data_IF_272792907380
#
_entry.id   IF_272792907380
#
_cell.length_a   1.000
_cell.length_b   1.000
_cell.length_c   1.000
_cell.angle_alpha   90.00
_cell.angle_beta   90.00
_cell.angle_gamma   90.00
#
_symmetry.space_group_name_H-M   'P 1'
#
loop_
_entity.id
_entity.type
_entity.pdbx_description
1 polymer ?
#
# COMPACT_ATOMS: atom_id res chain seq x y z
N UNK A 1 12.31 -8.73 14.72
CA UNK A 1 11.05 -8.26 13.79
C UNK A 1 10.71 -6.78 14.06
N UNK A 2 11.90 -6.30 13.26
CA UNK A 2 11.93 -4.28 12.77
C UNK A 2 10.88 -4.44 11.87
N UNK A 3 11.23 -5.01 10.85
CA UNK A 3 11.20 -4.61 9.76
C UNK A 3 9.11 -5.11 9.43
N UNK A 4 8.87 -5.85 10.03
CA UNK A 4 7.25 -6.72 9.84
C UNK A 4 6.52 -5.95 8.87
N UNK A 5 6.74 -4.20 9.24
CA UNK A 5 5.91 -3.23 8.63
C UNK A 5 5.81 -3.49 7.63
N UNK A 6 7.03 -3.61 6.98
CA UNK A 6 7.59 -2.74 5.61
C UNK A 6 7.44 -4.06 4.55
N UNK A 7 8.07 -4.86 5.24
CA UNK A 7 7.75 -6.72 4.50
C UNK A 7 5.83 -6.50 3.96
N UNK A 8 5.45 -6.73 5.19
CA UNK A 8 3.81 -6.66 4.82
C UNK A 8 3.24 -5.79 3.57
N UNK A 9 3.61 -4.56 3.48
CA UNK A 9 3.52 -3.72 2.96
C UNK A 9 4.04 -3.72 1.48
N UNK A 10 5.63 -4.87 1.11
CA UNK A 10 6.26 -5.32 -0.07
C UNK A 10 5.09 -6.37 -0.56
N UNK A 11 4.26 -7.05 0.80
CA UNK A 11 4.13 -8.47 0.46
C UNK A 11 2.50 -8.04 -0.54
N UNK A 12 1.72 -7.16 0.57
CA UNK A 12 0.60 -6.50 -0.73
C UNK A 12 0.53 -6.13 -1.44
N UNK A 13 1.97 -5.19 -2.10
CA UNK A 13 2.40 -4.06 -2.91
C UNK A 13 2.25 -5.42 -4.15
N UNK A 14 3.01 -6.44 -4.16
CA UNK A 14 3.34 -7.19 -5.03
C UNK A 14 2.12 -8.36 -5.41
N UNK A 15 1.40 -8.41 -4.38
CA UNK A 15 0.78 -9.29 -4.87
C UNK A 15 -1.01 -8.53 -5.36
N UNK A 16 -1.26 -7.58 -5.05
CA UNK A 16 -2.01 -6.79 -5.35
C UNK A 16 -2.00 -5.90 -6.50
N UNK A 17 -0.72 -6.03 -7.40
CA UNK A 17 -0.42 -5.23 -8.86
C UNK A 17 0.51 -5.88 -9.41
N UNK A 18 1.61 -5.93 -9.25
CA UNK A 18 2.49 -7.15 -10.22
C UNK A 18 2.12 -8.85 -10.37
N UNK A 19 1.98 -9.33 -9.76
CA UNK A 19 0.91 -10.69 -9.23
C UNK A 19 -0.63 -10.66 -10.24
N UNK A 20 -1.09 -9.50 -9.50
CA UNK A 20 -2.44 -9.93 -10.01
C UNK A 20 -2.57 -9.37 -11.50
N UNK A 21 -1.72 -8.41 -12.34
CA UNK A 21 -1.45 -8.14 -13.46
C UNK A 21 -0.39 -8.92 -14.17
N UNK A 22 -0.07 -10.35 -13.83
CA UNK A 22 1.02 -11.08 -14.45
C UNK A 22 2.46 -10.53 -15.06
N UNK A 23 2.50 -8.73 -13.98
CA UNK A 23 4.00 -8.13 -14.81
C UNK A 23 5.10 -8.72 -14.06
N UNK A 24 5.61 -9.74 -14.93
CA UNK A 24 7.22 -10.39 -14.66
C UNK A 24 7.94 -9.64 -15.08
N UNK A 25 8.29 -8.13 -15.96
CA UNK A 25 9.06 -7.81 -16.29
C UNK A 25 8.28 -5.75 -17.07
N UNK A 26 8.95 -5.15 -16.62
CA UNK A 26 8.48 -3.76 -17.38
C UNK A 26 9.76 -2.95 -17.08
N UNK A 27 9.66 -1.49 -17.45
CA UNK A 27 10.63 -0.44 -17.17
C UNK A 27 10.52 0.33 -15.47
N UNK A 28 11.63 0.70 -15.63
CA UNK A 28 11.97 1.32 -14.12
C UNK A 28 11.11 2.66 -13.90
N UNK A 29 10.09 3.10 -15.28
CA UNK A 29 9.63 4.44 -14.98
C UNK A 29 8.56 3.32 -14.51
N UNK A 30 7.90 2.55 -15.38
CA UNK A 30 6.89 2.01 -14.86
C UNK A 30 6.39 1.26 -13.41
N UNK A 31 7.49 0.20 -13.00
CA UNK A 31 7.95 -0.03 -11.53
C UNK A 31 7.42 1.52 -10.57
N UNK A 32 8.27 2.74 -11.08
CA UNK A 32 8.28 4.00 -10.02
C UNK A 32 6.34 4.05 -9.97
N UNK A 33 5.75 4.66 -11.26
CA UNK A 33 4.07 4.54 -11.17
C UNK A 33 3.79 3.87 -10.23
N UNK A 34 3.67 2.51 -10.46
CA UNK A 34 2.74 1.79 -10.24
C UNK A 34 3.20 1.43 -8.37
N UNK A 35 4.72 1.65 -8.10
CA UNK A 35 4.57 2.12 -6.68
C UNK A 35 3.83 3.20 -6.28
N UNK A 36 3.98 4.61 -6.89
CA UNK A 36 4.15 5.90 -6.32
C UNK A 36 2.50 5.43 -6.28
N UNK A 37 1.83 5.20 -6.70
CA UNK A 37 0.12 4.89 -7.84
C UNK A 37 -0.62 4.40 -5.95
N UNK A 38 0.32 2.86 -5.88
CA UNK A 38 0.16 2.09 -4.71
C UNK A 38 0.34 2.59 -3.26
N UNK A 39 0.98 3.53 -3.12
CA UNK A 39 1.56 4.18 -2.17
C UNK A 39 0.56 5.29 -1.72
N UNK A 40 0.17 6.07 -2.60
CA UNK A 40 -0.74 6.74 -2.46
C UNK A 40 -2.22 5.97 -1.90
N UNK A 41 -2.83 4.98 -2.74
CA UNK A 41 -3.77 4.28 -2.42
C UNK A 41 -3.75 3.19 -0.68
N UNK A 42 -2.45 2.90 -0.62
CA UNK A 42 -2.48 2.12 0.51
C UNK A 42 -2.95 3.36 1.49
N UNK A 43 -2.21 4.28 1.47
CA UNK A 43 -2.07 5.26 2.75
C UNK A 43 -3.51 6.27 2.78
N UNK A 44 -4.29 6.63 1.44
CA UNK A 44 -5.43 7.12 1.42
C UNK A 44 -7.07 6.80 1.31
N UNK A 45 -6.59 5.50 0.55
CA UNK A 45 -7.89 5.08 0.18
C UNK A 45 -7.94 3.55 1.05
N UNK A 46 -7.16 2.63 0.98
CA UNK A 46 -7.21 1.02 1.44
C UNK A 46 -7.97 1.35 2.88
N UNK A 47 -9.10 1.04 2.76
CA UNK A 47 -9.71 0.35 4.34
C UNK A 47 -9.46 -0.69 5.08
N UNK A 48 -9.17 -0.46 6.16
CA UNK A 48 -8.39 -1.87 7.18
C UNK A 48 -9.31 -1.62 8.32
N UNK A 49 -9.97 -2.77 8.66
CA UNK A 49 -11.31 -2.95 10.01
C UNK A 49 -10.48 -3.04 11.09
N UNK A 50 -9.06 -3.02 11.21
CA UNK A 50 -8.12 -2.61 12.39
C UNK A 50 -8.52 -0.77 12.32
N UNK A 51 -8.74 -0.08 12.10
CA UNK A 51 -8.44 1.10 11.77
C UNK A 51 -9.86 1.51 11.51
N UNK A 52 -10.99 0.78 12.46
CA UNK A 52 -12.50 1.45 12.39
C UNK A 52 -13.10 2.06 11.26
N UNK A 53 -12.51 0.57 10.31
CA UNK A 53 -12.78 0.81 8.62
C UNK A 53 -12.78 2.20 8.19
N UNK A 54 -11.66 2.63 8.20
CA UNK A 54 -11.17 4.27 8.15
C UNK A 54 -9.77 3.83 7.04
N UNK A 55 -8.96 4.58 6.00
CA UNK A 55 -7.44 5.23 5.72
C UNK A 55 -6.60 5.16 6.23
N UNK A 56 -5.78 4.80 6.63
CA UNK A 56 -4.55 5.27 7.26
C UNK A 56 -4.35 6.43 7.72
N UNK A 57 -4.50 7.36 6.80
CA UNK A 57 -4.42 9.34 7.10
C UNK A 57 -5.59 9.21 7.95
N UNK A 58 -6.85 9.33 7.46
CA UNK A 58 -8.09 9.06 7.97
C UNK A 58 -7.89 8.84 9.50
N UNK A 59 -7.74 8.20 9.92
CA UNK A 59 -7.17 7.17 11.32
C UNK A 59 -6.45 8.35 11.76
N UNK A 60 -5.46 8.31 11.28
CA UNK A 60 -4.49 8.81 12.20
C UNK A 60 -4.89 10.36 12.71
N UNK A 61 -5.29 11.23 11.47
CA UNK A 61 -5.94 12.28 11.90
C UNK A 61 -7.47 12.54 13.02
N UNK A 62 -7.82 11.32 13.14
CA UNK A 62 -8.93 11.34 14.50
C UNK A 62 -8.18 11.02 15.85
N UNK A 63 -7.27 10.10 15.75
CA UNK A 63 -6.68 9.64 17.02
C UNK A 63 -5.76 10.86 17.05
N UNK A 64 -5.20 11.96 16.49
CA UNK A 64 -4.20 13.33 17.21
C UNK A 64 -4.68 14.18 17.95
N UNK A 65 -6.42 14.14 18.15
CA UNK A 65 -7.74 14.90 18.82
C UNK A 65 -7.69 14.24 20.31
#
# INVERSE_FOLDING_TARGET
ADNSPIETFHSSLKSETFYLDGINRTTNAHVIQIVENYINFYNNIRIQTKLNSQSPVKYRQLTVK
#
